data_IF_121837901274
#
_entry.id   IF_121837901274
#
_cell.length_a   1.000
_cell.length_b   1.000
_cell.length_c   1.000
_cell.angle_alpha   90.00
_cell.angle_beta   90.00
_cell.angle_gamma   90.00
#
_symmetry.space_group_name_H-M   'P 1'
#
loop_
_entity.id
_entity.type
_entity.pdbx_description
1 polymer ?
#
# COMPACT_ATOMS: atom_id res chain seq x y z
N UNK A 1 2.14 4.46 -15.30
CA UNK A 1 1.66 5.03 -14.04
C UNK A 1 2.46 5.44 -12.69
N UNK A 2 3.75 4.91 -12.77
CA UNK A 2 4.85 5.28 -11.77
C UNK A 2 5.24 6.10 -12.00
N UNK A 3 5.95 6.77 -13.03
CA UNK A 3 6.77 7.73 -14.13
C UNK A 3 5.60 9.36 -13.38
N UNK A 4 4.77 8.83 -13.31
CA UNK A 4 4.00 10.60 -12.58
C UNK A 4 3.49 10.83 -11.18
N UNK A 5 3.79 10.00 -11.10
CA UNK A 5 3.73 9.91 -8.89
C UNK A 5 5.02 10.73 -7.95
N UNK A 6 4.77 11.75 -6.96
CA UNK A 6 5.61 11.94 -6.45
C UNK A 6 5.23 11.64 -5.27
N UNK A 7 6.10 11.32 -4.35
CA UNK A 7 6.19 10.92 -2.88
C UNK A 7 6.04 12.04 -2.11
N UNK A 8 4.59 12.19 -0.99
CA UNK A 8 4.57 13.36 -0.68
C UNK A 8 5.34 13.63 0.73
N UNK A 9 6.31 12.81 0.90
CA UNK A 9 7.21 13.37 1.58
C UNK A 9 8.36 13.81 1.36
N UNK A 10 8.29 14.82 0.11
CA UNK A 10 9.51 15.78 -0.30
C UNK A 10 9.47 17.05 0.90
N UNK A 11 8.63 17.32 1.66
CA UNK A 11 8.56 18.12 2.60
C UNK A 11 9.69 17.67 3.99
N UNK A 12 10.55 18.58 4.46
CA UNK A 12 11.53 18.39 4.84
C UNK A 12 10.87 18.67 6.13
N UNK A 13 10.21 18.84 7.15
CA UNK A 13 9.47 19.18 8.11
C UNK A 13 8.57 17.72 8.77
N UNK A 14 7.79 17.05 7.39
CA UNK A 14 7.32 15.86 7.76
C UNK A 14 8.59 14.63 7.45
N UNK A 15 9.77 14.88 7.31
CA UNK A 15 10.13 13.81 6.91
C UNK A 15 10.84 13.79 8.72
N UNK A 16 11.78 14.60 9.16
CA UNK A 16 11.62 14.98 10.68
C UNK A 16 10.74 14.78 11.81
N UNK A 17 10.17 14.84 11.69
CA UNK A 17 8.55 14.47 12.69
C UNK A 17 8.51 12.91 12.56
N UNK A 18 8.43 12.20 11.41
CA UNK A 18 8.23 11.29 11.50
C UNK A 18 9.34 9.79 11.77
N UNK A 19 11.08 10.65 11.12
CA UNK A 19 12.14 10.12 11.81
C UNK A 19 11.95 10.23 13.60
N UNK A 20 11.95 10.83 14.18
CA UNK A 20 11.60 10.89 15.67
C UNK A 20 11.27 9.80 15.84
N UNK A 21 9.76 9.09 15.35
CA UNK A 21 9.68 8.24 16.29
C UNK A 21 9.58 6.98 15.18
N UNK A 22 11.01 6.93 14.62
CA UNK A 22 11.46 5.58 14.08
C UNK A 22 10.50 5.14 12.45
N UNK A 23 8.94 6.01 12.09
CA UNK A 23 8.02 6.01 11.15
C UNK A 23 8.84 6.81 9.98
N UNK A 24 8.40 5.79 8.91
CA UNK A 24 8.45 6.91 7.46
C UNK A 24 7.31 7.46 6.72
N UNK A 25 5.74 7.00 7.50
CA UNK A 25 4.70 7.59 7.07
C UNK A 25 3.40 6.26 7.44
N UNK A 26 2.75 7.07 6.89
CA UNK A 26 1.09 6.20 7.80
C UNK A 26 0.93 5.36 5.71
N UNK A 27 0.38 3.97 5.69
CA UNK A 27 -0.14 3.36 4.60
C UNK A 27 -1.14 3.26 4.90
N UNK A 28 -2.92 3.69 4.52
CA UNK A 28 -3.81 3.01 5.00
C UNK A 28 -4.79 2.84 3.75
N UNK A 29 -5.72 1.64 3.79
CA UNK A 29 -6.66 1.53 2.99
C UNK A 29 -7.92 2.04 3.35
N UNK A 30 -8.78 1.86 2.34
CA UNK A 30 -10.33 2.23 2.40
C UNK A 30 -11.56 1.78 1.51
N UNK A 31 -12.42 1.76 1.84
CA UNK A 31 -13.41 0.71 0.90
C UNK A 31 -14.14 2.11 0.13
N UNK A 32 -14.81 1.49 -0.72
CA UNK A 32 -15.37 3.03 -2.19
C UNK A 32 -16.46 3.46 -1.40
N UNK A 33 -16.94 3.09 -0.11
CA UNK A 33 -18.14 4.19 0.97
C UNK A 33 -17.37 5.33 2.10
N UNK A 34 -15.84 5.17 1.53
CA UNK A 34 -14.95 6.35 2.22
C UNK A 34 -14.89 6.16 3.83
N UNK A 35 -14.52 4.21 4.35
CA UNK A 35 -14.66 4.33 5.65
C UNK A 35 -13.01 3.83 5.42
N UNK A 36 -12.14 3.83 6.32
CA UNK A 36 -10.72 3.31 6.60
C UNK A 36 -11.15 1.89 6.74
N UNK A 37 -10.15 0.67 5.86
CA UNK A 37 -10.54 -0.28 6.20
C UNK A 37 -9.03 -1.15 7.19
N UNK A 38 -8.42 -0.44 6.91
CA UNK A 38 -6.99 -0.64 7.72
C UNK A 38 -6.31 0.44 7.34
N UNK A 39 -5.28 0.32 8.52
CA UNK A 39 -4.21 1.71 8.94
C UNK A 39 -2.77 0.86 9.42
N UNK A 40 -1.61 1.34 8.46
CA UNK A 40 -0.77 0.57 9.51
C UNK A 40 0.74 1.73 9.39
N UNK A 41 1.41 1.96 10.58
CA UNK A 41 2.89 2.92 10.48
C UNK A 41 3.45 2.42 10.07
N UNK A 42 4.20 3.15 8.92
CA UNK A 42 5.25 2.75 8.15
C UNK A 42 6.59 2.75 8.72
N UNK A 43 7.52 1.77 9.21
CA UNK A 43 8.65 1.93 10.49
C UNK A 43 9.52 1.11 8.94
N UNK A 44 10.69 1.80 9.57
CA UNK A 44 12.01 1.03 8.67
C UNK A 44 11.75 1.48 7.19
N UNK A 45 10.73 0.67 6.56
CA UNK A 45 10.94 -0.02 5.59
C UNK A 45 10.51 1.01 4.31
N UNK A 46 10.08 2.46 4.61
CA UNK A 46 9.62 3.50 3.89
C UNK A 46 8.67 2.89 3.05
N UNK A 47 8.27 3.55 2.04
CA UNK A 47 7.43 3.38 0.61
C UNK A 47 7.58 1.94 -0.38
N UNK A 48 8.29 0.89 0.76
CA UNK A 48 8.64 -0.17 -0.26
C UNK A 48 7.33 -1.06 0.02
N UNK A 49 7.05 -1.43 -1.08
CA UNK A 49 5.86 -2.60 -1.60
C UNK A 49 5.36 -3.49 -0.31
N UNK A 50 5.83 -3.65 1.37
CA UNK A 50 5.67 -4.03 2.00
C UNK A 50 4.47 -4.09 2.85
N UNK A 51 3.96 -2.98 2.87
CA UNK A 51 2.56 -1.97 3.33
C UNK A 51 1.55 -2.75 2.67
N UNK A 52 1.47 -2.32 1.12
CA UNK A 52 0.21 -2.42 0.14
C UNK A 52 0.65 -4.14 0.45
N UNK A 53 1.55 -4.93 0.13
CA UNK A 53 1.47 -6.57 0.02
C UNK A 53 0.70 -6.84 1.36
N UNK A 54 1.12 -6.02 2.54
CA UNK A 54 0.37 -6.72 3.81
C UNK A 54 -1.27 -6.66 4.06
N UNK A 55 -1.34 -4.86 3.30
CA UNK A 55 -3.18 -5.01 2.94
C UNK A 55 -3.48 -6.02 2.00
N UNK A 56 -3.24 -6.45 0.82
CA UNK A 56 -3.84 -7.02 0.14
C UNK A 56 -3.84 -8.34 0.38
N UNK A 57 -2.65 -9.09 1.05
CA UNK A 57 -2.69 -10.06 2.08
C UNK A 57 -4.34 -10.46 2.78
N UNK A 58 -4.57 -9.57 3.54
CA UNK A 58 -5.39 -9.21 4.83
C UNK A 58 -7.12 -9.10 3.66
N UNK A 59 -6.75 -8.26 2.37
CA UNK A 59 -8.07 -8.19 2.15
C UNK A 59 -8.67 -9.87 1.21
N UNK A 60 -7.92 -9.92 0.35
CA UNK A 60 -7.60 -11.44 0.52
C UNK A 60 -7.94 -12.37 1.38
N UNK A 61 -7.84 -12.88 2.40
CA UNK A 61 -8.31 -13.69 3.61
C UNK A 61 -9.57 -13.65 3.96
N UNK A 62 -9.64 -12.01 3.97
CA UNK A 62 -11.64 -11.33 4.77
C UNK A 62 -12.09 -11.75 3.45
N UNK A 63 -11.70 -11.29 2.39
CA UNK A 63 -12.82 -11.14 1.39
C UNK A 63 -13.23 -12.27 0.10
N UNK A 64 -12.30 -12.94 0.24
CA UNK A 64 -11.88 -13.89 -0.99
C UNK A 64 -11.97 -13.45 -2.24
N UNK A 65 -12.87 -13.89 -2.76
CA UNK A 65 -13.04 -13.55 -4.47
C UNK A 65 -14.17 -12.23 -4.91
N UNK A 66 -14.48 -11.53 -4.20
CA UNK A 66 -15.58 -10.81 -4.12
C UNK A 66 -15.17 -9.25 -3.52
N UNK A 67 -13.46 -8.88 -4.15
CA UNK A 67 -13.09 -7.57 -4.20
C UNK A 67 -12.34 -7.01 -5.19
N UNK A 68 -12.28 -5.68 -5.23
CA UNK A 68 -11.72 -4.97 -6.16
C UNK A 68 -10.46 -4.08 -5.32
N UNK A 69 -9.09 -3.81 -5.90
CA UNK A 69 -7.95 -2.98 -5.99
C UNK A 69 -7.95 -2.16 -5.86
N UNK A 70 -7.86 -0.71 -5.55
CA UNK A 70 -7.69 0.67 -6.30
C UNK A 70 -6.10 1.07 -5.91
N UNK A 71 -4.99 1.36 -6.41
CA UNK A 71 -3.96 2.11 -6.25
C UNK A 71 -3.32 3.33 -6.68
N UNK A 72 -2.96 4.10 -6.21
CA UNK A 72 -2.46 5.22 -7.03
C UNK A 72 -0.89 5.12 -8.04
N UNK A 73 -0.22 3.99 -7.97
CA UNK A 73 0.49 3.58 -8.49
C UNK A 73 0.62 1.26 -8.82
N UNK A 74 -0.76 1.52 -9.17
CA UNK A 74 -1.52 0.17 -8.77
C UNK A 74 -0.88 -0.94 -10.70
N UNK A 75 -0.26 -0.19 -11.78
CA UNK A 75 0.22 -0.50 -12.80
C UNK A 75 1.92 -1.15 -12.15
N UNK A 76 2.65 -0.26 -11.06
CA UNK A 76 3.58 -0.75 -10.87
C UNK A 76 3.49 -1.71 -9.80
N UNK A 77 2.82 -1.77 -8.75
CA UNK A 77 2.24 -2.70 -7.61
C UNK A 77 1.77 -3.86 -8.09
N UNK A 78 1.16 -4.02 -9.38
CA UNK A 78 0.52 -4.75 -10.44
C UNK A 78 2.12 -5.77 -10.62
N UNK A 79 2.91 -5.36 -11.09
CA UNK A 79 4.15 -6.17 -11.53
C UNK A 79 4.83 -6.80 -10.41
N UNK A 80 4.68 -5.63 -9.42
CA UNK A 80 5.50 -6.28 -7.98
C UNK A 80 4.70 -7.40 -7.54
N UNK A 81 3.27 -7.30 -7.34
CA UNK A 81 2.27 -8.44 -6.89
C UNK A 81 2.99 -10.00 -7.73
N UNK A 82 2.77 -9.52 -9.23
CA UNK A 82 3.61 -10.87 -9.96
C UNK A 82 4.56 -12.08 -9.64
N UNK A 83 5.56 -11.03 -8.83
CA UNK A 83 7.15 -11.20 -8.31
C UNK A 83 6.73 -11.92 -6.79
N UNK A 84 5.50 -12.03 -6.18
CA UNK A 84 5.61 -12.83 -4.84
C UNK A 84 4.31 -14.03 -4.48
N UNK A 85 4.15 -14.52 -3.94
CA UNK A 85 2.89 -15.65 -3.25
C UNK A 85 2.01 -15.27 -3.87
N UNK A 86 1.75 -13.99 -3.45
CA UNK A 86 0.06 -13.44 -3.66
C UNK A 86 -0.69 -14.07 -5.45
N UNK A 87 1.12 -14.09 -5.98
CA UNK A 87 0.09 -14.12 -7.80
C UNK A 87 -0.74 -14.57 -7.78
N UNK A 88 -1.00 -16.22 -7.51
CA UNK A 88 -2.07 -17.11 -7.56
C UNK A 88 -3.29 -16.79 -7.18
N UNK A 89 -3.50 -15.78 -6.36
CA UNK A 89 -4.35 -15.33 -5.48
C UNK A 89 -4.61 -14.24 -5.93
N UNK A 90 -4.02 -13.19 -6.86
CA UNK A 90 -4.68 -11.97 -7.66
C UNK A 90 -5.16 -12.03 -8.80
N UNK A 91 -6.12 -12.52 -8.99
CA UNK A 91 -6.79 -12.14 -10.77
C UNK A 91 -7.28 -10.44 -10.43
N UNK A 92 -6.47 -9.91 -11.62
CA UNK A 92 -7.47 -8.79 -11.97
C UNK A 92 -8.73 -8.94 -12.61
N UNK A 93 -9.80 -8.85 -11.63
CA UNK A 93 -11.11 -9.13 -12.21
C UNK A 93 -12.14 -7.64 -12.88
#
# INVERSE_FOLDING_TARGET
CANNWNAALSDSRKKEMWDTFHKSGIFASACRHGFILWIVDMIHSGELAKYPLAILTKAIEMFGDKWMVGYNIGCSFAATIQHTSLHPEFQWK
#
